data_IF_493861023074
#
_entry.id   IF_493861023074
#
_cell.length_a   1.000
_cell.length_b   1.000
_cell.length_c   1.000
_cell.angle_alpha   90.00
_cell.angle_beta   90.00
_cell.angle_gamma   90.00
#
_symmetry.space_group_name_H-M   'P 1'
#
loop_
_entity.id
_entity.type
_entity.pdbx_description
1 polymer ?
#
# COMPACT_ATOMS: atom_id res chain seq x y z
N UNK A 1 2.24 5.81 -10.57
CA UNK A 1 2.06 6.43 -8.92
C UNK A 1 3.27 6.59 -8.63
N UNK A 2 4.05 7.94 -8.06
CA UNK A 2 5.09 8.08 -7.64
C UNK A 2 5.50 6.70 -6.62
N UNK A 3 6.85 7.02 -6.53
CA UNK A 3 7.76 6.13 -4.98
C UNK A 3 6.92 6.78 -3.42
N UNK A 4 6.27 6.41 -2.97
CA UNK A 4 5.94 6.36 -1.66
C UNK A 4 4.24 6.65 -1.48
N UNK A 5 3.62 6.37 -2.98
CA UNK A 5 2.26 6.61 -3.49
C UNK A 5 1.35 5.28 -2.81
N UNK A 6 -0.06 5.86 -2.23
CA UNK A 6 -0.78 4.37 -2.13
C UNK A 6 -1.14 3.70 -3.36
N UNK A 7 -1.51 2.54 -3.51
CA UNK A 7 -2.06 1.61 -3.90
C UNK A 7 -3.55 0.97 -3.26
N UNK A 8 -4.37 1.55 -3.53
CA UNK A 8 -5.84 1.30 -3.05
C UNK A 8 -6.45 -0.05 -3.67
N UNK A 9 -7.41 -0.65 -3.06
CA UNK A 9 -8.17 -1.60 -3.27
C UNK A 9 -9.57 -1.36 -2.42
N UNK A 10 -10.65 -1.83 -3.18
CA UNK A 10 -11.94 -2.25 -2.79
C UNK A 10 -11.75 -3.16 -1.21
N UNK A 11 -12.68 -2.97 -0.21
CA UNK A 11 -12.35 -3.66 0.88
C UNK A 11 -13.18 -4.95 0.42
N UNK A 12 -13.03 -6.22 0.21
CA UNK A 12 -13.49 -7.26 -0.47
C UNK A 12 -14.63 -6.80 -1.26
N UNK A 13 -15.97 -7.10 -0.82
CA UNK A 13 -17.41 -6.86 -1.72
C UNK A 13 -17.58 -5.36 -1.66
N UNK A 14 -17.08 -4.55 -0.81
CA UNK A 14 -17.64 -3.04 -0.40
C UNK A 14 -16.99 -2.39 -1.62
N UNK A 15 -17.65 -1.35 -2.41
CA UNK A 15 -17.39 -0.90 -3.51
C UNK A 15 -16.84 0.92 -3.02
N UNK A 16 -17.53 1.02 -1.85
CA UNK A 16 -17.35 2.34 -1.14
C UNK A 16 -16.53 2.07 -0.41
N UNK A 17 -16.10 1.31 0.16
CA UNK A 17 -14.64 1.18 1.31
C UNK A 17 -13.31 0.90 0.23
N UNK A 18 -12.65 1.81 0.34
CA UNK A 18 -11.00 1.39 -0.04
C UNK A 18 -9.96 0.90 1.44
N UNK A 19 -9.55 -0.10 1.29
CA UNK A 19 -7.83 -0.10 2.04
C UNK A 19 -7.00 -0.42 1.29
N UNK A 20 -6.19 0.23 1.56
CA UNK A 20 -4.31 0.43 1.27
C UNK A 20 -3.95 -1.03 1.05
N UNK A 21 -3.75 -1.42 0.35
CA UNK A 21 -3.00 -2.72 -0.19
C UNK A 21 -1.70 -2.49 -0.23
N UNK A 22 -1.01 -1.02 -0.89
CA UNK A 22 0.29 -1.24 -0.99
C UNK A 22 0.98 0.19 -0.60
N UNK A 23 2.13 -0.15 -1.21
CA UNK A 23 3.00 1.55 -1.33
C UNK A 23 3.58 0.90 -2.45
N UNK A 24 3.61 2.08 -3.43
CA UNK A 24 4.88 2.38 -4.72
C UNK A 24 6.39 2.11 -3.99
N UNK A 25 6.69 1.10 -4.41
CA UNK A 25 8.14 0.52 -4.33
C UNK A 25 9.57 1.50 -5.20
N UNK A 26 9.17 0.74 -6.22
CA UNK A 26 9.39 1.00 -7.35
C UNK A 26 9.38 0.37 -8.81
N UNK A 27 9.80 0.61 -10.13
CA UNK A 27 9.62 -0.18 -11.31
C UNK A 27 10.35 0.26 -12.14
N UNK A 28 10.86 -0.30 -13.03
CA UNK A 28 11.90 0.00 -14.19
C UNK A 28 11.30 -0.49 -15.32
N UNK A 29 10.52 0.50 -16.34
CA UNK A 29 9.65 0.03 -17.76
C UNK A 29 8.36 -0.56 -16.73
N UNK A 30 7.53 -0.06 -15.39
CA UNK A 30 6.38 -0.49 -15.47
C UNK A 30 5.53 -0.15 -16.23
N UNK A 31 4.72 -0.86 -16.20
CA UNK A 31 3.30 -1.14 -17.33
C UNK A 31 3.91 -1.02 -19.07
N UNK A 32 4.98 -1.22 -19.17
CA UNK A 32 5.35 -1.94 -20.73
C UNK A 32 5.65 -3.45 -20.63
N UNK A 33 5.43 -3.77 -21.89
CA UNK A 33 5.34 -5.18 -22.08
C UNK A 33 4.84 -5.81 -21.00
N UNK A 34 3.66 -5.62 -20.27
CA UNK A 34 3.20 -6.02 -18.92
C UNK A 34 3.81 -6.32 -17.89
N UNK A 35 5.02 -5.70 -17.47
CA UNK A 35 5.75 -5.49 -16.62
C UNK A 35 5.17 -4.95 -15.21
N UNK A 36 4.95 -5.67 -14.27
CA UNK A 36 3.81 -5.00 -13.22
C UNK A 36 4.97 -3.95 -12.25
N UNK A 37 4.20 -3.02 -11.69
CA UNK A 37 4.73 -2.86 -10.73
C UNK A 37 5.16 -3.35 -9.82
N UNK A 38 6.08 -3.12 -8.79
CA UNK A 38 6.65 -3.26 -7.16
C UNK A 38 6.13 -2.08 -6.34
N UNK A 39 5.46 -3.14 -5.47
CA UNK A 39 5.00 -2.40 -4.13
C UNK A 39 5.21 -3.16 -2.91
N UNK A 40 5.50 -2.16 -1.70
CA UNK A 40 5.60 -2.83 -0.56
C UNK A 40 4.33 -3.17 -0.23
N UNK A 41 3.93 -4.42 0.31
CA UNK A 41 2.68 -4.94 1.50
C UNK A 41 2.12 -4.37 2.52
N UNK A 42 1.40 -3.72 2.71
CA UNK A 42 1.20 -2.63 3.29
C UNK A 42 0.33 -3.64 5.08
N UNK A 43 -0.32 -4.81 4.10
CA UNK A 43 -0.76 -5.81 5.09
C UNK A 43 0.34 -6.90 6.03
N UNK A 44 1.33 -6.76 5.55
CA UNK A 44 2.42 -7.61 5.86
C UNK A 44 2.55 -6.72 7.39
N UNK A 45 3.29 -5.63 7.06
CA UNK A 45 3.30 -4.45 8.03
C UNK A 45 2.54 -3.74 9.05
N UNK A 46 1.28 -3.90 8.86
CA UNK A 46 0.09 -3.43 9.68
C UNK A 46 0.18 -3.63 10.97
N UNK A 47 0.80 -4.52 11.72
CA UNK A 47 1.29 -4.37 13.25
C UNK A 47 2.42 -3.57 13.55
N UNK A 48 3.12 -3.50 12.49
CA UNK A 48 4.21 -2.27 12.94
C UNK A 48 3.47 -0.84 13.00
N UNK A 49 2.81 -0.24 12.21
CA UNK A 49 1.87 0.81 12.00
C UNK A 49 1.39 0.87 13.08
N UNK A 50 0.53 -0.23 13.48
CA UNK A 50 0.00 0.05 14.80
C UNK A 50 0.36 0.54 16.14
N UNK A 51 1.74 -0.43 16.22
CA UNK A 51 2.83 0.33 17.39
C UNK A 51 3.33 1.22 17.15
N UNK A 52 3.63 1.60 15.82
CA UNK A 52 4.22 3.34 15.43
C UNK A 52 3.14 4.29 15.78
N UNK A 53 1.93 3.97 16.06
CA UNK A 53 1.13 4.96 16.35
C UNK A 53 0.68 4.85 18.19
N UNK A 54 0.70 4.18 18.94
CA UNK A 54 0.82 3.62 20.36
C UNK A 54 2.47 4.26 20.87
N UNK A 55 3.56 4.35 20.05
CA UNK A 55 5.18 4.54 20.09
C UNK A 55 4.99 6.44 20.65
N UNK A 56 4.08 6.91 19.26
CA UNK A 56 4.06 8.04 19.24
C UNK A 56 3.05 8.91 20.03
N UNK A 57 2.43 8.42 20.86
CA UNK A 57 1.37 8.66 20.67
C UNK A 57 -0.36 9.35 20.33
N UNK A 58 -0.10 8.45 19.18
CA UNK A 58 -1.31 8.67 18.29
C UNK A 58 -2.27 7.97 17.98
N UNK A 59 -3.03 7.60 18.48
CA UNK A 59 -4.43 7.03 18.71
C UNK A 59 -5.76 7.37 18.33
#
# INVERSE_FOLDING_TARGET
GDGGSPLVCPLGNDQERYTQAGIVAWGIGCGENNIPGVYANVATVRYWIDQQLLENNLN
#
